data_IF_205415347556
#
_entry.id   IF_205415347556
#
_cell.length_a   1.000
_cell.length_b   1.000
_cell.length_c   1.000
_cell.angle_alpha   90.00
_cell.angle_beta   90.00
_cell.angle_gamma   90.00
#
_symmetry.space_group_name_H-M   'P 1'
#
loop_
_entity.id
_entity.type
_entity.pdbx_description
1 polymer ?
#
# COMPACT_ATOMS: atom_id res chain seq x y z
N UNK A 1 -46.67 -6.36 -17.53
CA UNK A 1 -46.23 -5.89 -18.20
C UNK A 1 -45.01 -4.38 -18.02
N UNK A 2 -43.75 -5.20 -17.69
CA UNK A 2 -43.00 -5.27 -18.89
C UNK A 2 -42.00 -3.98 -18.87
N UNK A 3 -40.72 -4.33 -18.33
CA UNK A 3 -39.55 -3.88 -18.69
C UNK A 3 -38.84 -2.76 -19.88
N UNK A 4 -38.66 -1.63 -19.30
CA UNK A 4 -37.12 -1.72 -20.24
C UNK A 4 -36.15 -0.49 -20.05
N UNK A 5 -35.24 -0.02 -18.98
CA UNK A 5 -34.19 0.00 -19.25
C UNK A 5 -33.30 1.72 -19.58
N UNK A 6 -32.50 1.65 -18.38
CA UNK A 6 -32.40 3.23 -18.45
C UNK A 6 -30.94 3.27 -17.61
N UNK A 7 -29.63 2.17 -17.75
CA UNK A 7 -28.65 2.11 -16.22
C UNK A 7 -27.52 2.88 -17.05
N UNK A 8 -27.60 4.05 -17.18
CA UNK A 8 -26.00 4.67 -16.97
C UNK A 8 -26.08 6.28 -15.80
N UNK A 9 -25.37 6.24 -14.55
CA UNK A 9 -24.23 6.17 -14.83
C UNK A 9 -23.37 6.43 -13.26
N UNK A 10 -23.42 5.62 -12.26
CA UNK A 10 -22.31 6.08 -11.42
C UNK A 10 -22.23 7.34 -10.62
N UNK A 11 -22.45 7.89 -9.81
CA UNK A 11 -22.54 9.36 -9.12
C UNK A 11 -22.84 9.52 -7.97
N UNK A 12 -23.50 8.04 -7.74
CA UNK A 12 -23.26 8.82 -5.80
C UNK A 12 -23.47 7.23 -4.95
N UNK A 13 -22.07 6.95 -4.73
CA UNK A 13 -21.62 5.76 -3.47
C UNK A 13 -20.23 5.59 -3.24
N UNK A 14 -19.59 6.73 -2.82
CA UNK A 14 -17.91 6.34 -2.64
C UNK A 14 -17.79 7.11 -1.36
N UNK A 15 -18.74 6.52 -0.53
CA UNK A 15 -18.91 6.75 1.42
C UNK A 15 -19.11 5.72 2.15
N UNK A 16 -19.16 4.55 1.44
CA UNK A 16 -19.93 3.34 1.88
C UNK A 16 -19.35 1.81 1.67
N UNK A 17 -18.06 1.91 1.18
CA UNK A 17 -17.14 0.54 0.73
C UNK A 17 -16.04 0.67 1.74
N UNK A 18 -15.88 0.11 3.09
CA UNK A 18 -14.88 0.30 3.78
C UNK A 18 -13.60 0.44 3.25
N UNK A 19 -13.01 1.44 4.11
CA UNK A 19 -11.45 1.81 3.61
C UNK A 19 -10.69 0.55 3.20
N UNK A 20 -10.14 0.54 1.35
CA UNK A 20 -9.86 -0.75 1.08
C UNK A 20 -8.28 -1.12 2.26
N UNK A 21 -7.48 -2.04 2.21
CA UNK A 21 -6.31 -2.13 3.26
C UNK A 21 -5.59 -1.56 2.20
N UNK A 22 -5.62 -1.21 1.03
CA UNK A 22 -4.95 0.03 -0.09
C UNK A 22 -5.17 1.23 0.53
N UNK A 23 -5.75 2.49 1.18
CA UNK A 23 -6.31 3.02 1.71
C UNK A 23 -5.92 3.24 3.57
N UNK A 24 -6.17 1.74 3.80
CA UNK A 24 -6.62 1.97 5.55
C UNK A 24 -5.02 1.81 6.18
N UNK A 25 -3.98 1.06 5.38
CA UNK A 25 -2.75 1.29 5.91
C UNK A 25 -1.91 1.16 4.99
N UNK A 26 -1.35 0.39 3.62
CA UNK A 26 -0.39 0.47 2.93
C UNK A 26 0.02 1.91 2.45
N UNK A 27 -0.96 3.10 1.96
CA UNK A 27 -0.58 3.94 1.36
C UNK A 27 -0.60 5.26 2.54
N UNK A 28 -1.14 4.87 3.75
CA UNK A 28 -0.93 5.50 4.92
C UNK A 28 0.54 5.39 5.40
N UNK A 29 1.13 4.32 5.18
CA UNK A 29 2.53 3.69 5.43
C UNK A 29 3.35 4.28 4.67
N UNK A 30 2.97 4.31 3.66
CA UNK A 30 4.04 4.56 2.29
C UNK A 30 4.19 6.30 2.34
N UNK A 31 3.23 6.86 3.00
CA UNK A 31 3.21 8.38 2.58
C UNK A 31 4.24 8.86 3.87
N UNK A 32 4.13 7.86 5.16
CA UNK A 32 4.91 8.27 6.19
C UNK A 32 6.41 8.10 5.84
N UNK A 33 7.10 7.02 5.39
CA UNK A 33 7.99 6.50 4.98
C UNK A 33 8.74 7.76 3.90
N UNK A 34 7.63 8.10 3.00
CA UNK A 34 8.35 8.81 2.29
C UNK A 34 8.45 10.43 2.59
N UNK A 35 7.97 10.70 3.66
CA UNK A 35 8.08 12.12 4.49
C UNK A 35 9.27 11.77 5.55
N UNK A 36 9.24 10.94 6.02
CA UNK A 36 10.77 10.27 6.62
C UNK A 36 12.06 10.46 5.74
N UNK A 37 11.94 9.88 4.96
CA UNK A 37 13.22 10.54 3.68
C UNK A 37 13.01 11.70 3.50
N UNK A 38 12.31 12.31 3.36
CA UNK A 38 12.13 13.72 2.52
C UNK A 38 13.13 14.31 3.31
N UNK A 39 12.49 14.45 4.86
CA UNK A 39 12.82 14.85 6.21
C UNK A 39 14.17 14.86 6.42
N UNK A 40 14.76 13.65 6.24
CA UNK A 40 15.90 12.86 6.69
C UNK A 40 17.10 13.49 5.07
N UNK A 41 16.95 14.04 4.22
CA UNK A 41 17.21 14.72 3.07
C UNK A 41 17.46 16.17 3.55
N UNK A 42 16.61 16.44 3.53
CA UNK A 42 16.02 18.04 4.05
C UNK A 42 17.75 17.79 5.22
N UNK A 43 17.73 17.54 5.92
CA UNK A 43 18.22 17.45 7.33
C UNK A 43 19.84 17.57 6.88
N UNK A 44 19.60 16.54 5.88
CA UNK A 44 21.47 16.50 4.96
C UNK A 44 21.41 17.60 4.42
N UNK A 45 20.83 18.26 4.12
CA UNK A 45 21.41 19.46 2.96
C UNK A 45 21.53 20.67 4.10
N UNK A 46 21.03 20.80 4.62
CA UNK A 46 20.92 21.78 6.30
C UNK A 46 22.01 21.52 6.66
N UNK A 47 22.61 20.68 6.93
CA UNK A 47 23.83 20.47 7.43
C UNK A 47 25.18 20.65 6.73
N UNK A 48 25.15 20.86 4.85
CA UNK A 48 25.58 21.00 4.15
C UNK A 48 25.29 22.92 3.45
N UNK A 49 24.69 23.06 4.02
CA UNK A 49 24.33 24.62 4.15
C UNK A 49 23.89 24.80 2.40
N UNK A 50 23.31 24.09 2.00
CA UNK A 50 22.82 24.20 0.91
C UNK A 50 21.23 24.96 0.52
N UNK A 51 21.50 26.30 0.41
CA UNK A 51 20.02 27.40 0.65
C UNK A 51 18.39 26.61 0.24
N UNK A 52 18.05 25.75 -1.08
CA UNK A 52 16.93 25.30 -0.47
C UNK A 52 16.88 23.63 -0.39
N UNK A 53 16.63 23.55 0.63
CA UNK A 53 16.41 22.32 1.27
C UNK A 53 15.64 21.05 1.22
N UNK A 54 14.61 21.71 1.00
CA UNK A 54 13.07 21.02 0.45
C UNK A 54 13.09 20.70 -1.04
N UNK A 55 13.93 21.14 -1.76
CA UNK A 55 14.10 21.00 -3.60
C UNK A 55 14.22 19.98 -3.68
N UNK A 56 13.16 18.86 -3.94
CA UNK A 56 12.91 17.49 -4.40
C UNK A 56 12.70 17.70 -5.99
N UNK A 57 13.16 17.07 -7.01
CA UNK A 57 12.41 16.73 -8.40
C UNK A 57 12.20 15.65 -9.12
N UNK A 58 11.45 15.53 -9.76
CA UNK A 58 10.18 14.61 -10.03
C UNK A 58 11.58 13.47 -9.74
N UNK A 59 12.52 13.33 -10.65
CA UNK A 59 13.43 12.28 -10.62
C UNK A 59 13.57 11.44 -9.28
N UNK A 60 14.21 12.66 -8.55
CA UNK A 60 14.73 12.14 -6.67
C UNK A 60 13.17 11.82 -6.15
N UNK A 61 11.95 12.34 -6.90
CA UNK A 61 10.71 11.96 -5.54
C UNK A 61 10.60 10.25 -6.11
N UNK A 62 10.96 9.79 -7.56
CA UNK A 62 10.77 8.47 -8.01
C UNK A 62 11.38 7.66 -7.28
N UNK A 63 12.75 7.96 -7.34
CA UNK A 63 13.95 7.51 -6.16
C UNK A 63 13.36 7.49 -5.43
N UNK A 64 13.05 8.22 -4.30
CA UNK A 64 12.22 7.95 -2.79
C UNK A 64 11.42 7.31 -3.09
N UNK A 65 10.48 7.20 -3.94
CA UNK A 65 9.12 6.31 -3.56
C UNK A 65 9.41 4.92 -4.00
N UNK A 66 10.14 4.97 -4.93
CA UNK A 66 11.06 3.17 -5.60
C UNK A 66 11.56 2.81 -4.28
N UNK A 67 12.40 3.73 -3.12
CA UNK A 67 13.04 3.06 -1.80
C UNK A 67 11.85 2.58 -1.17
N UNK A 68 10.99 3.88 -0.59
CA UNK A 68 10.05 3.46 0.45
C UNK A 68 9.14 1.95 -0.14
N UNK A 69 8.94 1.45 -1.25
CA UNK A 69 7.91 0.70 -1.66
C UNK A 69 9.30 -0.74 -1.77
N UNK A 70 10.35 -0.78 -1.76
CA UNK A 70 11.12 -1.67 -1.21
C UNK A 70 11.59 -1.42 0.08
N UNK A 71 10.99 -0.95 1.02
CA UNK A 71 10.91 -0.74 2.35
C UNK A 71 9.44 -1.41 3.01
N UNK A 72 8.32 -1.62 2.50
CA UNK A 72 7.23 -2.23 2.82
C UNK A 72 7.59 -3.57 2.71
N UNK A 73 7.55 -3.99 4.26
CA UNK A 73 7.50 -4.92 4.48
C UNK A 73 6.14 -6.53 4.25
N UNK A 74 6.40 -7.49 3.94
CA UNK A 74 5.16 -8.33 3.54
C UNK A 74 4.53 -8.10 5.26
N UNK A 75 5.03 -8.19 6.36
CA UNK A 75 4.17 -8.02 7.85
C UNK A 75 3.09 -6.68 7.34
N UNK A 76 3.98 -5.86 7.29
CA UNK A 76 2.93 -4.10 7.16
C UNK A 76 1.77 -4.29 6.32
N UNK A 77 1.95 -4.99 4.98
CA UNK A 77 0.94 -5.38 4.17
C UNK A 77 -0.22 -6.57 4.63
N UNK A 78 -0.19 -7.68 5.56
CA UNK A 78 -0.51 -8.48 6.31
C UNK A 78 -1.78 -7.31 7.45
N UNK A 79 -0.47 -6.67 8.41
CA UNK A 79 -1.41 -6.17 9.12
C UNK A 79 -2.61 -4.81 8.90
N UNK A 80 -2.27 -4.55 7.37
CA UNK A 80 -3.18 -3.18 6.98
C UNK A 80 -4.53 -4.48 6.59
N UNK A 81 -4.05 -5.67 6.23
CA UNK A 81 -5.70 -6.15 5.58
C UNK A 81 -5.75 -6.84 7.23
N UNK A 82 -5.57 -7.11 7.66
CA UNK A 82 -6.13 -7.81 9.34
C UNK A 82 -6.43 -6.32 9.81
N UNK A 83 -5.90 -5.32 10.08
CA UNK A 83 -6.80 -3.85 10.07
C UNK A 83 -8.24 -3.68 9.49
N UNK A 84 -8.53 -4.19 8.21
CA UNK A 84 -9.74 -4.08 7.17
C UNK A 84 -11.00 -4.90 7.96
N UNK A 85 -10.21 -6.15 8.62
CA UNK A 85 -11.45 -7.31 8.85
C UNK A 85 -11.64 -8.24 7.71
N UNK A 86 -10.88 -7.83 6.78
CA UNK A 86 -10.88 -8.61 5.51
C UNK A 86 -10.75 -10.46 5.64
N UNK A 87 -9.40 -9.97 6.09
CA UNK A 87 -8.38 -11.71 6.64
C UNK A 87 -9.47 -12.51 8.18
N UNK A 88 -9.46 -13.67 7.42
CA UNK A 88 -9.78 -14.34 8.96
C UNK A 88 -8.49 -14.25 9.86
N UNK A 89 -9.07 -14.81 11.07
CA UNK A 89 -7.82 -14.73 12.31
C UNK A 89 -7.34 -15.93 12.12
N UNK A 90 -6.11 -16.33 12.51
CA UNK A 90 -4.89 -16.71 11.79
C UNK A 90 -4.95 -18.14 12.19
N UNK A 91 -5.95 -18.87 12.12
CA UNK A 91 -5.68 -20.43 11.67
C UNK A 91 -5.41 -21.06 10.68
N UNK A 92 -3.72 -20.78 10.34
CA UNK A 92 -3.35 -21.34 9.45
C UNK A 92 -3.18 -22.74 9.86
N UNK A 93 -3.19 -24.34 9.40
CA UNK A 93 -3.36 -25.62 9.49
C UNK A 93 -2.41 -25.55 8.33
N UNK A 94 -1.04 -25.98 8.68
CA UNK A 94 0.34 -26.04 7.32
C UNK A 94 -0.78 -27.43 6.79
N UNK A 95 -1.14 -26.22 5.39
CA UNK A 95 -0.92 -27.53 3.96
C UNK A 95 0.35 -28.01 3.75
N UNK A 96 0.75 -29.53 4.15
CA UNK A 96 2.05 -30.01 3.83
C UNK A 96 2.49 -29.90 2.02
N UNK A 97 3.20 -29.28 2.33
CA UNK A 97 4.03 -28.66 0.36
C UNK A 97 4.54 -29.76 -0.33
N UNK A 98 4.61 -31.32 0.47
CA UNK A 98 4.90 -32.66 -0.56
C UNK A 98 3.06 -32.96 -1.53
N UNK A 99 2.39 -32.25 -1.45
CA UNK A 99 0.89 -32.57 -2.38
C UNK A 99 1.34 -32.72 -4.08
N UNK A 100 2.25 -32.52 -4.18
CA UNK A 100 2.73 -32.50 -5.69
C UNK A 100 3.71 -33.42 -6.01
N UNK A 101 4.75 -34.18 -5.29
CA UNK A 101 5.30 -35.40 -5.24
C UNK A 101 4.57 -36.70 -5.89
N UNK A 102 3.37 -36.75 -5.34
CA UNK A 102 2.81 -38.11 -5.65
C UNK A 102 1.75 -38.14 -6.98
N UNK A 103 1.72 -36.75 -7.87
CA UNK A 103 1.19 -36.87 -8.70
C UNK A 103 1.87 -37.42 -10.02
N UNK A 104 3.17 -38.60 -10.37
CA UNK A 104 3.20 -38.84 -11.52
C UNK A 104 3.73 -40.15 -11.46
N UNK A 105 2.52 -40.93 -11.50
CA UNK A 105 2.80 -42.49 -11.84
C UNK A 105 1.37 -42.40 -13.49
#
# INVERSE_FOLDING_TARGET
>A
MLFHLGAFHRFLCTAAVSAGPMDAGIIKNFKGNYCKLLIKCALDLDMQGVADHYKVNQLQSMRMLTRVWEGVSESAIKNCWRHTGILPEDNYQEEPQDAFARARL
#
